data_IF_562365289094
#
_entry.id   IF_562365289094
#
_cell.length_a   1.000
_cell.length_b   1.000
_cell.length_c   1.000
_cell.angle_alpha   90.00
_cell.angle_beta   90.00
_cell.angle_gamma   90.00
#
_symmetry.space_group_name_H-M   'P 1'
#
loop_
_entity.id
_entity.type
_entity.pdbx_description
1 polymer ?
#
# COMPACT_ATOMS: atom_id res chain seq x y z
N UNK A 1 -59.01 5.60 -43.99
CA UNK A 1 -58.99 5.64 -43.02
C UNK A 1 -58.38 4.07 -42.10
N UNK A 2 -58.39 2.77 -42.68
CA UNK A 2 -57.28 2.36 -42.33
C UNK A 2 -55.85 1.82 -42.61
N UNK A 3 -55.86 2.20 -44.04
CA UNK A 3 -54.30 2.58 -44.71
C UNK A 3 -53.09 3.42 -44.26
N UNK A 4 -54.57 4.64 -43.35
CA UNK A 4 -53.56 5.80 -42.98
C UNK A 4 -53.33 5.37 -41.41
N UNK A 5 -54.32 4.61 -40.90
CA UNK A 5 -53.43 4.00 -39.36
C UNK A 5 -52.98 2.87 -39.53
N UNK A 6 -52.30 1.62 -40.63
CA UNK A 6 -51.46 0.80 -41.28
C UNK A 6 -50.00 1.38 -41.20
N UNK A 7 -50.15 2.65 -41.79
CA UNK A 7 -48.88 3.58 -42.25
C UNK A 7 -48.13 3.73 -40.82
N UNK A 8 -49.24 5.05 -39.70
CA UNK A 8 -48.50 4.86 -38.63
C UNK A 8 -47.87 4.22 -37.67
N UNK A 9 -48.84 3.23 -37.63
CA UNK A 9 -48.22 2.05 -37.25
C UNK A 9 -47.13 1.02 -37.25
N UNK A 10 -46.88 1.75 -38.83
CA UNK A 10 -45.39 0.94 -39.37
C UNK A 10 -44.22 1.93 -39.16
N UNK A 11 -44.61 3.51 -38.66
CA UNK A 11 -43.97 4.24 -38.57
C UNK A 11 -43.60 4.59 -37.34
N UNK A 12 -44.50 3.64 -36.58
CA UNK A 12 -44.27 3.65 -34.78
C UNK A 12 -43.21 2.01 -34.65
N UNK A 13 -43.67 1.41 -35.24
CA UNK A 13 -42.71 0.06 -35.48
C UNK A 13 -41.31 0.77 -36.00
N UNK A 14 -41.22 0.93 -37.05
CA UNK A 14 -39.58 1.75 -37.55
C UNK A 14 -38.90 2.43 -36.70
N UNK A 15 -39.94 3.68 -35.88
CA UNK A 15 -39.36 4.28 -34.85
C UNK A 15 -38.37 3.70 -33.81
N UNK A 16 -39.35 2.25 -33.34
CA UNK A 16 -39.07 1.80 -32.64
C UNK A 16 -37.66 0.56 -32.48
N UNK A 17 -37.77 0.42 -34.00
CA UNK A 17 -36.37 -0.21 -34.17
C UNK A 17 -35.25 0.39 -34.23
N UNK A 18 -35.13 1.70 -34.90
CA UNK A 18 -34.49 2.82 -34.80
C UNK A 18 -33.66 3.31 -33.33
N UNK A 19 -34.46 3.56 -32.55
CA UNK A 19 -33.82 3.94 -31.51
C UNK A 19 -33.19 2.56 -30.24
N UNK A 20 -33.78 1.32 -30.98
CA UNK A 20 -33.09 0.34 -30.33
C UNK A 20 -31.86 0.04 -31.39
N UNK A 21 -31.55 0.31 -32.10
CA UNK A 21 -30.54 0.26 -32.63
C UNK A 21 -28.86 1.33 -32.67
N UNK A 22 -29.42 2.31 -31.60
CA UNK A 22 -28.28 3.08 -31.49
C UNK A 22 -28.42 2.72 -29.57
N UNK A 23 -26.83 2.47 -29.32
CA UNK A 23 -26.35 2.59 -28.08
C UNK A 23 -24.99 3.70 -27.70
N UNK A 24 -24.78 3.76 -26.72
CA UNK A 24 -23.70 4.56 -26.26
C UNK A 24 -23.50 4.07 -25.32
N UNK A 25 -22.23 3.91 -25.50
CA UNK A 25 -20.77 3.43 -24.83
C UNK A 25 -20.23 4.83 -23.94
N UNK A 26 -20.51 4.52 -22.41
CA UNK A 26 -19.77 5.60 -21.76
C UNK A 26 -18.40 5.39 -21.39
N UNK A 27 -17.92 6.47 -20.98
CA UNK A 27 -16.74 6.93 -20.69
C UNK A 27 -16.12 5.38 -19.71
N UNK A 28 -14.45 4.93 -20.10
CA UNK A 28 -14.06 3.42 -19.05
C UNK A 28 -14.73 2.34 -19.39
N UNK A 29 -15.67 2.35 -20.25
CA UNK A 29 -15.99 0.97 -20.68
C UNK A 29 -16.21 0.59 -22.20
N UNK A 30 -16.47 -0.53 -22.38
CA UNK A 30 -16.25 -1.12 -23.54
C UNK A 30 -17.67 -2.32 -24.36
N UNK A 31 -18.02 -1.99 -24.98
CA UNK A 31 -19.13 -3.52 -25.65
C UNK A 31 -18.61 -4.23 -26.19
N UNK A 32 -17.93 -5.74 -26.04
CA UNK A 32 -17.56 -6.72 -27.01
C UNK A 32 -19.04 -7.23 -27.97
N UNK A 33 -19.20 -6.91 -28.97
CA UNK A 33 -20.40 -6.97 -30.00
C UNK A 33 -20.21 -8.48 -30.68
N UNK A 34 -21.47 -9.40 -30.77
CA UNK A 34 -21.44 -10.65 -31.15
C UNK A 34 -22.16 -10.31 -32.85
N UNK A 35 -21.98 -10.93 -33.34
CA UNK A 35 -22.83 -11.31 -34.61
C UNK A 35 -23.43 -12.79 -35.53
N UNK A 36 -24.26 -12.60 -35.12
CA UNK A 36 -25.06 -13.95 -35.14
C UNK A 36 -23.94 -15.08 -34.20
N UNK A 37 -23.43 -14.92 -33.29
CA UNK A 37 -22.57 -16.01 -32.48
C UNK A 37 -21.49 -15.61 -33.16
N UNK A 38 -20.50 -15.33 -33.70
CA UNK A 38 -19.28 -14.90 -33.73
C UNK A 38 -18.73 -13.19 -33.40
N UNK A 39 -17.35 -13.00 -32.80
CA UNK A 39 -16.90 -11.86 -32.66
C UNK A 39 -16.89 -10.91 -33.64
N UNK A 40 -17.71 -9.64 -33.87
CA UNK A 40 -17.53 -8.98 -34.63
C UNK A 40 -16.77 -7.77 -34.76
N UNK A 41 -16.48 -6.84 -33.13
CA UNK A 41 -15.82 -6.23 -32.70
C UNK A 41 -16.08 -6.19 -31.08
N UNK A 42 -14.91 -4.75 -30.65
CA UNK A 42 -15.21 -4.15 -29.68
C UNK A 42 -15.44 -2.83 -29.94
N UNK A 43 -16.63 -2.39 -29.00
CA UNK A 43 -17.25 -0.87 -29.33
C UNK A 43 -16.19 0.01 -27.97
N UNK A 44 -15.53 1.26 -28.55
CA UNK A 44 -14.95 1.94 -27.36
C UNK A 44 -15.94 3.08 -27.12
N UNK A 45 -15.96 3.79 -26.35
CA UNK A 45 -16.28 5.17 -25.69
C UNK A 45 -17.29 6.09 -27.07
N UNK A 46 -18.54 6.25 -27.20
CA UNK A 46 -19.52 6.99 -28.14
C UNK A 46 -20.21 6.47 -28.60
N UNK A 47 -20.81 6.74 -29.71
CA UNK A 47 -22.31 6.41 -30.37
C UNK A 47 -21.84 5.42 -31.12
N UNK A 48 -22.63 3.73 -31.10
CA UNK A 48 -22.46 3.06 -31.92
C UNK A 48 -23.72 2.12 -32.33
N UNK A 49 -23.84 1.81 -33.80
CA UNK A 49 -25.11 1.55 -34.48
C UNK A 49 -25.06 -0.34 -34.39
N UNK A 50 -25.91 -0.62 -34.50
CA UNK A 50 -25.89 -1.93 -33.82
C UNK A 50 -27.45 -2.26 -34.87
N UNK A 51 -26.63 -3.40 -35.83
CA UNK A 51 -27.99 -4.30 -36.47
C UNK A 51 -28.87 -4.94 -35.60
N UNK A 52 -30.31 -4.32 -35.79
CA UNK A 52 -31.29 -5.22 -35.38
C UNK A 52 -31.41 -6.86 -35.36
N UNK A 53 -31.81 -7.51 -34.47
CA UNK A 53 -31.87 -9.40 -34.34
C UNK A 53 -30.19 -9.86 -35.01
N UNK A 54 -29.29 -9.11 -35.87
CA UNK A 54 -28.64 -9.71 -35.95
C UNK A 54 -27.08 -9.47 -34.80
N UNK A 55 -27.41 -8.28 -33.99
CA UNK A 55 -26.13 -7.86 -33.49
C UNK A 55 -26.29 -7.78 -31.98
N UNK A 56 -25.91 -8.36 -31.14
CA UNK A 56 -25.92 -8.65 -29.77
C UNK A 56 -24.56 -8.15 -28.68
N UNK A 57 -24.78 -7.65 -27.94
CA UNK A 57 -23.99 -6.92 -27.22
C UNK A 57 -23.47 -8.36 -25.71
N UNK A 58 -22.74 -8.99 -26.48
CA UNK A 58 -21.88 -10.32 -25.43
C UNK A 58 -21.61 -9.89 -23.48
N UNK A 59 -21.09 -8.86 -23.89
CA UNK A 59 -20.67 -8.59 -22.81
C UNK A 59 -20.44 -6.90 -22.43
N UNK A 60 -20.28 -6.40 -21.43
CA UNK A 60 -19.78 -4.85 -21.05
C UNK A 60 -18.77 -5.11 -19.82
N UNK A 61 -17.84 -4.07 -20.37
CA UNK A 61 -16.75 -4.65 -19.58
C UNK A 61 -16.20 -2.94 -19.20
N UNK A 62 -15.77 -3.00 -17.79
CA UNK A 62 -15.50 -1.82 -17.64
C UNK A 62 -13.89 -1.99 -17.59
N UNK A 63 -13.15 -0.47 -17.93
CA UNK A 63 -11.97 -0.46 -18.00
C UNK A 63 -11.58 0.04 -17.15
N UNK A 64 -11.67 0.71 -15.98
CA UNK A 64 -11.45 1.05 -14.78
C UNK A 64 -10.68 0.20 -13.90
N UNK A 65 -9.66 0.80 -12.92
CA UNK A 65 -9.01 -0.42 -11.90
C UNK A 65 -10.13 -1.05 -11.49
N UNK A 66 -9.73 -2.07 -11.13
CA UNK A 66 -10.96 -2.85 -10.03
C UNK A 66 -10.16 -3.72 -8.94
N UNK A 67 -11.15 -3.79 -8.23
CA UNK A 67 -10.52 -4.29 -6.58
C UNK A 67 -11.00 -5.72 -6.66
N UNK A 68 -10.78 -6.69 -5.90
CA UNK A 68 -11.35 -7.78 -5.55
C UNK A 68 -10.54 -8.15 -4.28
N UNK A 69 -11.22 -8.68 -3.05
CA UNK A 69 -10.49 -8.85 -2.23
C UNK A 69 -11.37 -10.31 -1.57
N UNK A 70 -10.07 -11.58 -1.93
CA UNK A 70 -10.17 -12.63 -1.91
C UNK A 70 -10.15 -13.31 -0.55
N UNK A 71 -11.15 -14.44 -0.08
CA UNK A 71 -11.50 -14.95 1.53
C UNK A 71 -9.74 -15.37 2.19
N UNK A 72 -9.51 -15.29 3.32
CA UNK A 72 -8.43 -15.89 3.77
C UNK A 72 -7.92 -17.31 3.00
N UNK A 73 -6.78 -17.85 2.64
CA UNK A 73 -6.49 -19.03 2.12
C UNK A 73 -5.71 -19.63 3.32
N UNK A 74 -5.56 -20.56 3.59
CA UNK A 74 -4.71 -21.69 4.28
C UNK A 74 -3.49 -21.94 3.73
N UNK A 75 -2.41 -21.50 3.88
CA UNK A 75 -1.06 -22.11 3.34
C UNK A 75 0.24 -22.86 4.96
N UNK A 76 1.06 -22.77 4.29
CA UNK A 76 2.13 -23.28 4.99
C UNK A 76 3.69 -23.55 4.81
N UNK A 77 4.09 -22.29 5.53
CA UNK A 77 5.21 -22.05 5.64
C UNK A 77 6.64 -22.96 5.89
N UNK A 78 7.56 -23.04 4.74
CA UNK A 78 8.92 -24.06 4.80
C UNK A 78 9.24 -24.31 6.33
N UNK A 79 8.78 -23.75 7.45
CA UNK A 79 8.87 -24.26 8.93
C UNK A 79 7.90 -25.05 9.41
N UNK A 80 6.91 -25.62 8.38
CA UNK A 80 5.93 -26.48 8.92
C UNK A 80 4.64 -24.95 9.70
N UNK A 81 4.23 -24.11 9.56
CA UNK A 81 3.18 -23.44 10.22
C UNK A 81 2.34 -23.27 9.16
N UNK A 82 1.37 -23.55 9.76
CA UNK A 82 0.00 -23.33 8.85
C UNK A 82 -0.74 -21.84 9.54
N UNK A 83 -0.99 -21.45 8.47
CA UNK A 83 -1.20 -19.93 8.64
C UNK A 83 -2.60 -19.56 7.52
N UNK A 84 -3.38 -18.46 7.68
CA UNK A 84 -4.35 -18.39 6.90
C UNK A 84 -4.16 -16.75 6.74
N UNK A 85 -4.12 -16.23 5.06
CA UNK A 85 -3.55 -15.11 4.53
C UNK A 85 -4.55 -14.57 3.55
N UNK A 86 -5.32 -13.14 3.57
CA UNK A 86 -6.11 -12.60 3.16
C UNK A 86 -5.23 -11.86 1.91
N UNK A 87 -6.13 -11.47 0.72
CA UNK A 87 -5.32 -10.56 -0.26
C UNK A 87 -6.19 -10.27 -1.44
N UNK A 88 -6.02 -8.81 -1.34
CA UNK A 88 -6.71 -8.10 -2.53
C UNK A 88 -5.83 -7.98 -3.59
N UNK A 89 -6.31 -7.82 -4.81
CA UNK A 89 -5.89 -8.04 -6.09
C UNK A 89 -6.67 -6.57 -6.72
N UNK A 90 -5.52 -5.87 -7.32
CA UNK A 90 -6.27 -4.96 -8.01
C UNK A 90 -5.51 -4.63 -9.80
N UNK A 91 -6.88 -4.95 -10.47
CA UNK A 91 -6.70 -5.17 -11.72
C UNK A 91 -7.06 -4.54 -13.03
N UNK A 92 -6.70 -4.52 -14.16
CA UNK A 92 -7.75 -3.64 -15.09
C UNK A 92 -8.07 -4.62 -15.80
N UNK A 93 -8.57 -4.31 -17.03
CA UNK A 93 -9.10 -4.75 -18.40
C UNK A 93 -8.60 -3.96 -19.31
N UNK A 94 -7.57 -4.85 -20.07
CA UNK A 94 -6.89 -4.17 -20.76
C UNK A 94 -7.30 -4.46 -22.41
N UNK A 95 -7.73 -5.70 -22.64
CA UNK A 95 -8.12 -6.39 -23.86
C UNK A 95 -9.90 -6.87 -23.48
N UNK A 96 -11.04 -6.06 -23.24
CA UNK A 96 -12.12 -6.64 -23.65
C UNK A 96 -12.67 -7.87 -24.38
N UNK A 97 -12.13 -8.06 -25.48
CA UNK A 97 -12.01 -9.32 -26.30
C UNK A 97 -11.83 -10.31 -25.67
N UNK A 98 -10.44 -10.88 -25.10
CA UNK A 98 -9.75 -11.45 -24.77
C UNK A 98 -9.93 -11.60 -22.89
N UNK A 99 -10.84 -10.60 -22.11
CA UNK A 99 -11.27 -10.65 -21.10
C UNK A 99 -12.96 -11.49 -21.41
N UNK A 100 -13.37 -10.98 -22.36
CA UNK A 100 -14.77 -12.43 -22.77
C UNK A 100 -14.64 -13.78 -22.94
N UNK A 101 -13.73 -14.12 -23.71
CA UNK A 101 -13.99 -15.25 -24.72
C UNK A 101 -12.72 -15.74 -24.02
N UNK A 102 -11.51 -15.24 -23.38
CA UNK A 102 -10.23 -16.12 -22.96
C UNK A 102 -10.22 -17.50 -21.88
N UNK A 103 -11.30 -16.84 -20.95
CA UNK A 103 -11.93 -17.53 -19.88
C UNK A 103 -13.17 -17.17 -19.80
N UNK A 104 -13.82 -18.53 -18.91
CA UNK A 104 -15.17 -18.71 -18.58
C UNK A 104 -15.54 -17.61 -17.31
N UNK A 105 -14.97 -17.76 -16.40
CA UNK A 105 -14.97 -16.98 -15.24
C UNK A 105 -13.89 -16.39 -14.70
N UNK A 106 -13.62 -14.92 -15.09
CA UNK A 106 -12.25 -14.35 -14.98
C UNK A 106 -11.69 -14.23 -13.74
N UNK A 107 -12.52 -13.88 -12.92
CA UNK A 107 -12.46 -13.59 -11.39
C UNK A 107 -12.60 -14.56 -10.28
N UNK A 108 -12.97 -16.17 -10.56
CA UNK A 108 -12.50 -17.16 -10.62
C UNK A 108 -11.41 -17.82 -10.62
N UNK A 109 -10.74 -17.55 -11.26
CA UNK A 109 -9.95 -17.36 -12.22
C UNK A 109 -8.43 -17.19 -11.25
N UNK A 110 -8.60 -15.84 -11.36
CA UNK A 110 -7.47 -14.88 -10.41
C UNK A 110 -7.49 -15.79 -9.29
N UNK A 111 -8.44 -15.82 -8.74
CA UNK A 111 -8.52 -15.90 -7.20
C UNK A 111 -8.25 -17.87 -7.15
N UNK A 112 -7.79 -18.55 -7.68
CA UNK A 112 -7.27 -19.40 -8.06
C UNK A 112 -5.86 -19.33 -8.30
N UNK A 113 -5.80 -18.80 -9.16
CA UNK A 113 -4.18 -18.12 -9.00
C UNK A 113 -3.54 -17.58 -8.36
N UNK A 114 -4.50 -16.91 -7.48
CA UNK A 114 -3.70 -15.97 -6.54
C UNK A 114 -3.29 -16.88 -5.02
N UNK A 115 -4.50 -17.49 -4.61
CA UNK A 115 -4.42 -19.17 -4.08
C UNK A 115 -3.31 -20.13 -4.34
N UNK A 116 -3.04 -20.44 -5.39
CA UNK A 116 -1.61 -21.21 -5.67
C UNK A 116 -0.38 -20.78 -5.91
N UNK A 117 -0.16 -19.53 -6.31
CA UNK A 117 0.62 -18.46 -6.49
C UNK A 117 1.07 -18.37 -4.90
N UNK A 118 0.56 -17.98 -4.08
CA UNK A 118 0.45 -17.06 -2.91
C UNK A 118 1.24 -18.72 -1.94
N UNK A 119 0.23 -19.56 -1.74
CA UNK A 119 0.96 -21.20 -1.40
C UNK A 119 2.84 -21.35 -2.06
N UNK A 120 2.72 -21.57 -3.06
CA UNK A 120 4.32 -21.37 -3.55
C UNK A 120 5.02 -20.08 -2.88
N UNK A 121 4.92 -19.44 -2.92
CA UNK A 121 5.82 -18.10 -2.31
C UNK A 121 5.50 -18.27 -0.99
N UNK A 122 4.67 -18.34 -0.24
CA UNK A 122 4.99 -18.62 1.44
C UNK A 122 5.75 -20.50 1.73
N UNK A 123 5.63 -20.95 0.93
CA UNK A 123 5.94 -22.58 1.29
C UNK A 123 7.41 -22.37 0.98
N UNK A 124 8.20 -21.64 0.29
CA UNK A 124 9.76 -21.22 0.57
C UNK A 124 10.11 -20.16 1.94
N UNK A 125 9.21 -20.13 2.30
CA UNK A 125 9.34 -18.62 3.55
C UNK A 125 9.03 -18.86 4.65
N UNK A 126 10.38 -18.93 5.81
CA UNK A 126 9.79 -19.36 7.16
C UNK A 126 8.80 -18.11 7.87
N UNK A 127 8.05 -18.37 8.69
CA UNK A 127 7.39 -17.18 9.50
C UNK A 127 7.44 -15.89 9.70
N UNK A 128 8.74 -15.94 10.14
CA UNK A 128 9.05 -14.85 10.30
C UNK A 128 9.67 -14.25 8.79
N UNK A 129 10.22 -14.51 8.49
CA UNK A 129 10.13 -13.92 6.90
C UNK A 129 9.08 -13.58 5.77
N UNK A 130 7.95 -14.18 6.38
CA UNK A 130 6.59 -14.06 5.62
C UNK A 130 6.05 -13.04 6.51
N UNK A 131 6.42 -12.76 7.97
CA UNK A 131 5.72 -11.52 8.74
C UNK A 131 6.21 -10.55 8.40
N UNK A 132 7.60 -10.50 7.82
CA UNK A 132 8.42 -9.19 7.76
C UNK A 132 8.94 -8.12 5.97
N UNK A 133 8.38 -9.44 5.28
CA UNK A 133 8.94 -9.56 3.80
C UNK A 133 7.59 -9.13 2.98
N UNK A 134 6.76 -8.83 3.33
CA UNK A 134 5.36 -8.36 3.15
C UNK A 134 5.41 -7.26 1.32
N UNK A 135 6.07 -6.66 1.13
CA UNK A 135 6.73 -6.02 -0.17
C UNK A 135 7.34 -7.26 -0.98
N UNK A 136 8.01 -7.80 -0.57
CA UNK A 136 8.89 -8.96 -1.20
C UNK A 136 7.95 -9.78 -2.15
N UNK A 137 6.73 -10.17 -0.88
CA UNK A 137 5.86 -11.00 -1.25
C UNK A 137 4.69 -10.78 -2.59
N UNK A 138 4.15 -9.09 -2.05
CA UNK A 138 3.69 -8.64 -3.12
C UNK A 138 4.25 -8.27 -4.33
N UNK A 139 5.38 -7.87 -4.90
CA UNK A 139 5.99 -7.90 -5.53
C UNK A 139 6.25 -9.25 -6.41
N UNK A 140 6.20 -10.32 -5.76
CA UNK A 140 6.73 -11.73 -6.43
C UNK A 140 4.91 -11.97 -6.86
N UNK A 141 3.93 -11.91 -6.06
CA UNK A 141 2.56 -12.11 -6.38
C UNK A 141 2.18 -11.21 -7.89
N UNK A 142 2.36 -9.88 -7.67
CA UNK A 142 2.04 -9.18 -8.72
C UNK A 142 2.89 -9.69 -10.06
N UNK A 143 3.85 -10.07 -10.36
CA UNK A 143 4.99 -10.59 -11.31
C UNK A 143 4.23 -11.80 -11.90
N UNK A 144 4.24 -13.24 -11.08
CA UNK A 144 3.45 -13.88 -11.00
C UNK A 144 2.25 -14.09 -12.03
N UNK A 145 1.44 -13.05 -11.18
CA UNK A 145 -0.32 -13.23 -12.24
C UNK A 145 -0.43 -12.58 -12.50
N UNK A 146 0.50 -11.33 -13.18
CA UNK A 146 -0.09 -10.43 -14.53
C UNK A 146 0.83 -11.32 -15.65
N UNK A 147 1.86 -11.76 -15.46
CA UNK A 147 1.88 -12.70 -16.94
C UNK A 147 0.68 -13.87 -17.12
N UNK A 148 0.39 -14.39 -16.19
CA UNK A 148 -0.34 -15.28 -15.72
C UNK A 148 -1.60 -14.70 -16.37
N UNK A 149 -2.37 -13.73 -15.99
CA UNK A 149 -3.24 -12.77 -16.39
C UNK A 149 -3.44 -12.65 -17.75
N UNK A 150 -2.57 -11.79 -18.48
CA UNK A 150 -1.79 -11.48 -19.93
C UNK A 150 -2.76 -12.09 -21.24
N UNK A 151 -2.88 -13.51 -21.58
CA UNK A 151 -3.29 -14.17 -21.93
C UNK A 151 -5.24 -14.22 -21.88
N UNK A 152 -5.56 -13.65 -20.58
CA UNK A 152 -7.16 -13.39 -20.42
C UNK A 152 -7.99 -11.68 -20.45
N UNK A 153 -6.60 -10.38 -21.18
CA UNK A 153 -6.33 -9.26 -21.21
C UNK A 153 -6.75 -8.61 -20.16
N UNK A 154 -6.17 -9.25 -18.87
CA UNK A 154 -6.48 -8.67 -17.39
C UNK A 154 -4.76 -8.11 -17.46
N UNK A 155 -4.45 -7.30 -16.73
CA UNK A 155 -3.72 -6.08 -16.01
C UNK A 155 -3.40 -5.95 -14.93
N UNK A 156 -2.36 -7.15 -13.89
CA UNK A 156 -2.67 -6.96 -12.31
C UNK A 156 -1.39 -5.66 -12.16
N UNK A 157 -2.30 -4.37 -11.58
CA UNK A 157 -1.88 -3.38 -11.01
C UNK A 157 -0.71 -3.56 -10.29
N UNK A 158 -1.63 -4.22 -9.10
CA UNK A 158 -1.34 -4.46 -7.55
C UNK A 158 -1.38 -5.56 -6.71
N UNK A 159 -0.87 -6.13 -6.01
CA UNK A 159 -1.46 -7.45 -5.12
C UNK A 159 -0.88 -7.03 -3.60
N UNK A 160 -2.08 -7.10 -2.49
CA UNK A 160 -1.41 -6.10 -1.22
C UNK A 160 -2.13 -7.87 -0.62
N UNK A 161 -1.08 -7.98 0.32
CA UNK A 161 -1.51 -9.47 1.46
C UNK A 161 -2.18 -8.30 2.84
N UNK A 162 -3.42 -8.51 3.18
CA UNK A 162 -4.21 -8.06 4.19
C UNK A 162 -4.17 -8.14 4.86
N UNK A 163 -4.43 -9.45 5.87
CA UNK A 163 -3.78 -10.38 6.95
C UNK A 163 -3.22 -11.39 6.76
N UNK A 164 -2.13 -11.11 8.18
CA UNK A 164 -0.89 -12.76 8.14
C UNK A 164 -1.66 -13.36 9.26
N UNK A 165 -2.47 -14.39 9.70
CA UNK A 165 -3.08 -15.08 10.70
C UNK A 165 -2.30 -16.66 10.89
N UNK A 166 -1.28 -16.12 11.81
CA UNK A 166 -0.64 -17.50 12.54
C UNK A 166 -1.79 -18.26 13.51
N UNK A 167 -1.41 -19.29 13.79
CA UNK A 167 -2.05 -20.38 14.62
C UNK A 167 -1.82 -19.64 16.16
N UNK A 168 -3.28 -19.28 16.53
CA UNK A 168 -3.24 -18.96 17.90
C UNK A 168 -2.02 -18.86 19.24
N UNK A 169 -1.38 -20.25 19.33
CA UNK A 169 -0.75 -20.63 20.28
C UNK A 169 0.99 -20.27 19.70
N UNK A 170 1.10 -20.13 18.26
CA UNK A 170 2.23 -19.63 17.75
C UNK A 170 2.12 -17.90 18.05
N UNK A 171 0.65 -17.17 18.18
CA UNK A 171 0.57 -16.15 18.13
C UNK A 171 1.04 -15.53 20.07
N UNK A 172 0.27 -16.35 20.63
CA UNK A 172 0.41 -16.44 22.31
C UNK A 172 1.87 -16.18 22.63
N UNK A 173 2.63 -17.30 22.22
CA UNK A 173 4.33 -17.44 22.23
C UNK A 173 4.78 -15.95 21.85
N UNK A 174 4.57 -15.54 20.16
CA UNK A 174 5.15 -14.33 20.11
C UNK A 174 4.94 -13.20 20.70
N UNK A 175 3.90 -13.19 20.88
CA UNK A 175 2.94 -11.80 22.50
C UNK A 175 4.37 -11.87 23.72
N UNK A 176 4.31 -12.77 24.30
CA UNK A 176 5.00 -12.92 25.62
C UNK A 176 6.91 -13.12 24.85
N UNK A 177 7.06 -13.40 24.20
CA UNK A 177 8.68 -13.34 23.71
C UNK A 177 9.20 -11.48 23.45
N UNK A 178 7.85 -11.04 22.54
CA UNK A 178 7.73 -9.88 22.16
C UNK A 178 7.57 -8.81 23.80
N UNK A 179 6.60 -8.99 24.70
CA UNK A 179 6.71 -8.89 25.83
C UNK A 179 8.21 -8.45 26.49
N UNK A 180 8.43 -9.78 26.82
CA UNK A 180 10.44 -9.74 27.47
C UNK A 180 11.14 -8.99 27.12
N UNK A 181 11.45 -8.91 25.21
CA UNK A 181 12.11 -8.18 24.57
C UNK A 181 11.96 -6.70 24.94
N UNK A 182 10.98 -6.22 24.91
CA UNK A 182 9.87 -4.95 25.55
C UNK A 182 11.04 -4.50 26.45
N UNK A 183 10.68 -5.76 27.31
CA UNK A 183 10.79 -4.84 29.09
C UNK A 183 12.13 -4.95 29.16
N UNK A 184 12.81 -5.75 28.69
CA UNK A 184 14.46 -6.10 28.11
C UNK A 184 15.10 -4.55 27.84
N UNK A 185 14.42 -4.38 27.14
CA UNK A 185 15.16 -2.84 26.17
C UNK A 185 14.74 -2.01 27.12
N UNK A 186 13.65 -1.65 27.73
CA UNK A 186 13.04 -0.60 28.76
C UNK A 186 14.21 -0.69 29.83
N UNK A 187 14.56 -1.80 30.79
CA UNK A 187 15.26 -2.07 31.38
C UNK A 187 16.66 -1.29 30.99
N UNK A 188 17.43 -1.72 29.82
CA UNK A 188 18.33 -1.35 29.45
C UNK A 188 18.57 0.13 29.01
N UNK A 189 17.37 0.79 28.48
CA UNK A 189 17.45 2.23 28.35
C UNK A 189 17.34 3.01 29.34
N UNK A 190 16.65 2.45 30.44
CA UNK A 190 16.65 3.07 31.81
C UNK A 190 17.99 3.36 32.26
N UNK A 191 18.52 2.44 32.73
CA UNK A 191 19.86 2.14 33.15
C UNK A 191 21.12 2.88 32.80
N UNK A 192 20.72 3.00 30.86
CA UNK A 192 21.71 4.07 30.31
C UNK A 192 21.46 5.46 30.24
N UNK A 193 19.96 5.93 30.82
CA UNK A 193 19.83 7.15 30.97
C UNK A 193 20.37 7.35 32.52
N UNK A 194 20.17 6.73 33.01
CA UNK A 194 20.51 7.19 34.38
C UNK A 194 22.10 7.09 35.03
N UNK A 195 22.65 6.59 34.29
CA UNK A 195 24.34 6.12 34.29
C UNK A 195 24.26 7.73 33.44
N UNK A 196 23.88 8.02 31.81
CA UNK A 196 24.20 9.23 31.31
C UNK A 196 24.07 10.62 32.08
N UNK A 197 22.78 10.39 33.05
CA UNK A 197 22.38 11.87 34.03
C UNK A 197 23.48 11.68 35.03
N UNK A 198 24.03 10.85 36.04
CA UNK A 198 24.82 10.86 37.38
C UNK A 198 25.94 11.36 36.25
N UNK A 199 26.30 11.19 35.39
CA UNK A 199 27.74 11.41 34.22
C UNK A 199 27.50 13.33 34.19
N UNK A 200 26.63 13.53 33.72
CA UNK A 200 26.20 14.60 33.09
C UNK A 200 26.01 15.87 34.53
N UNK A 201 25.17 15.33 35.74
CA UNK A 201 25.16 15.77 37.00
C UNK A 201 26.86 16.42 37.62
N UNK A 202 27.33 14.96 37.03
CA UNK A 202 29.33 15.02 37.98
C UNK A 202 29.68 15.94 37.52
N UNK A 203 29.81 16.27 35.61
CA UNK A 203 30.17 16.80 34.63
C UNK A 203 29.83 18.98 35.05
N UNK A 204 28.57 18.99 35.08
CA UNK A 204 28.37 19.85 35.28
C UNK A 204 28.89 20.74 36.34
N UNK A 205 28.83 19.54 37.77
CA UNK A 205 28.91 19.82 39.06
C UNK A 205 30.66 20.25 38.85
N UNK A 206 31.55 19.41 38.23
CA UNK A 206 33.01 20.00 38.22
C UNK A 206 32.94 21.19 37.95
N UNK A 207 32.39 21.80 36.27
CA UNK A 207 32.96 22.21 35.42
C UNK A 207 31.93 24.15 36.47
N UNK A 208 31.10 24.12 37.16
CA UNK A 208 30.81 24.93 38.51
C UNK A 208 31.66 25.14 39.17
N UNK A 209 32.51 24.05 39.79
CA UNK A 209 33.70 24.61 41.15
C UNK A 209 34.46 25.07 40.14
N UNK A 210 35.38 24.94 38.46
CA UNK A 210 36.08 25.17 38.12
C UNK A 210 35.92 26.58 37.82
N UNK A 211 34.97 27.16 37.33
CA UNK A 211 34.44 28.23 37.11
C UNK A 211 33.89 29.47 38.30
N UNK A 212 33.69 28.73 39.49
CA UNK A 212 33.75 29.32 40.55
C UNK A 212 34.56 29.67 41.24
N UNK A 213 35.91 29.15 40.84
CA UNK A 213 37.68 29.28 41.39
C UNK A 213 38.03 30.50 40.55
N UNK A 214 37.81 30.27 38.75
CA UNK A 214 38.53 31.21 38.64
C UNK A 214 37.76 32.22 38.47
N UNK A 215 36.16 32.59 38.74
CA UNK A 215 36.00 34.17 39.37
C UNK A 215 36.79 34.59 40.34
N UNK A 216 36.86 33.58 41.29
CA UNK A 216 37.31 34.10 42.36
C UNK A 216 39.07 34.76 42.13
N UNK A 217 39.77 33.62 41.55
CA UNK A 217 41.17 33.75 41.33
C UNK A 217 40.92 35.75 40.30
N UNK A 218 40.19 35.51 39.11
CA UNK A 218 40.00 36.87 38.35
C UNK A 218 39.90 37.81 39.29
N UNK A 219 38.29 38.02 40.40
CA UNK A 219 38.18 39.16 41.61
C UNK A 219 39.80 39.31 42.15
N UNK A 220 40.54 38.41 42.77
CA UNK A 220 41.46 38.73 43.49
C UNK A 220 42.42 39.64 42.72
N UNK A 221 42.56 38.89 40.93
CA UNK A 221 43.92 39.94 39.92
C UNK A 221 43.12 41.12 40.45
N UNK A 222 42.08 41.52 39.68
CA UNK A 222 41.40 42.78 39.69
C UNK A 222 41.31 43.78 40.81
N UNK A 223 41.61 43.09 41.92
CA UNK A 223 41.27 43.65 43.22
C UNK A 223 43.02 44.12 43.34
N UNK A 224 43.60 43.56 43.85
CA UNK A 224 45.43 43.48 43.61
C UNK A 224 45.87 44.87 42.88
N UNK A 225 45.50 44.73 41.42
CA UNK A 225 45.39 45.77 40.60
C UNK A 225 44.44 47.01 40.83
N UNK A 226 43.86 47.22 40.92
CA UNK A 226 43.38 48.47 41.82
C UNK A 226 43.66 49.06 42.84
N UNK A 227 44.18 48.23 44.00
CA UNK A 227 45.46 48.75 44.87
C UNK A 227 46.34 49.07 44.62
N UNK A 228 47.04 48.72 43.41
CA UNK A 228 48.64 49.11 43.17
C UNK A 228 48.32 50.08 42.28
N UNK A 229 47.47 50.19 41.16
CA UNK A 229 47.15 51.28 40.39
C UNK A 229 46.79 52.58 41.50
N UNK A 230 45.76 52.71 42.71
CA UNK A 230 45.61 53.32 44.11
C UNK A 230 46.99 53.74 44.36
N UNK A 231 47.79 52.89 44.53
CA UNK A 231 49.00 53.02 45.50
C UNK A 231 49.99 53.93 44.43
N UNK A 232 49.73 54.18 43.24
CA UNK A 232 50.87 54.80 42.51
C UNK A 232 50.52 56.05 42.32
N UNK A 233 48.83 56.01 42.40
CA UNK A 233 48.53 57.45 41.77
C UNK A 233 48.31 58.43 43.34
N UNK A 234 48.12 57.91 44.61
CA UNK A 234 48.79 58.51 45.77
C UNK A 234 50.04 58.94 45.83
N UNK A 235 51.31 58.26 45.81
CA UNK A 235 52.30 57.78 45.80
C UNK A 235 52.98 59.50 44.51
N UNK A 236 52.16 59.64 43.72
CA UNK A 236 52.16 60.40 42.33
C UNK A 236 52.15 61.79 42.70
N UNK A 237 50.66 62.05 43.74
CA UNK A 237 50.04 63.05 44.49
C UNK A 237 50.44 63.54 45.55
N UNK A 238 51.94 62.87 46.03
CA UNK A 238 52.41 63.05 47.00
C UNK A 238 54.06 63.93 46.97
N UNK A 239 53.88 63.48 45.07
CA UNK A 239 55.46 64.23 44.68
C UNK A 239 55.65 65.29 44.19
N UNK A 240 54.17 65.95 44.04
CA UNK A 240 53.51 67.43 43.40
C UNK A 240 53.51 68.33 44.84
#
# INVERSE_FOLDING_TARGET
MGLLIGLLILAILALIILSSCVKIVPQAQAMVVERLGAYQGTWNVGLHVKAPFIDRVAKRVILKEQVVDFPPQPVITKDNVTMKIDTVVFFQITDPKLYTYGVENPIMAIENLTATTLRNIIGDLELDQTLTSRETINTKMRAALDVATDPWGIKVNRVELKNIIPPAAIQDAMEKQMKAERERREAILKAEGEKKSTILVAEGKKQSVILDAEADKQSAILRAEAEKEKRIKEAEGQAE
#
